data_IF_354442856936
#
_entry.id   IF_354442856936
#
_cell.length_a   1.000
_cell.length_b   1.000
_cell.length_c   1.000
_cell.angle_alpha   90.00
_cell.angle_beta   90.00
_cell.angle_gamma   90.00
#
_symmetry.space_group_name_H-M   'P 1'
#
loop_
_entity.id
_entity.type
_entity.pdbx_description
1 polymer ?
#
# COMPACT_ATOMS: atom_id res chain seq x y z
N UNK A 1 13.01 14.84 -5.04
CA UNK A 1 13.35 14.46 -3.86
C UNK A 1 13.14 14.81 -2.70
N UNK A 2 12.77 15.94 -2.38
CA UNK A 2 11.91 16.23 -0.99
C UNK A 2 10.93 15.64 -0.71
N UNK A 3 9.82 15.37 -1.52
CA UNK A 3 8.14 15.08 -1.38
C UNK A 3 8.95 13.29 -1.40
N UNK A 4 9.90 12.82 -1.95
CA UNK A 4 9.88 10.85 -1.62
C UNK A 4 10.46 11.32 -0.31
N UNK A 5 11.10 11.86 0.35
CA UNK A 5 11.96 11.93 1.76
C UNK A 5 10.55 12.28 2.69
N UNK A 6 9.96 13.01 2.43
CA UNK A 6 8.89 13.85 3.09
C UNK A 6 7.34 12.44 3.03
N UNK A 7 7.57 11.68 1.93
CA UNK A 7 6.34 10.69 1.93
C UNK A 7 6.57 9.48 2.70
N UNK A 8 8.03 9.52 3.08
CA UNK A 8 8.71 8.18 3.74
C UNK A 8 8.35 8.47 4.97
N UNK A 9 9.04 9.68 5.61
CA UNK A 9 8.78 10.02 6.89
C UNK A 9 6.85 9.84 7.17
N UNK A 10 6.46 10.09 6.78
CA UNK A 10 4.87 10.11 6.89
C UNK A 10 4.47 8.75 6.93
N UNK A 11 4.76 7.73 6.02
CA UNK A 11 5.16 6.48 6.31
C UNK A 11 5.44 5.69 7.39
N UNK A 12 6.83 6.31 7.72
CA UNK A 12 7.08 5.62 8.92
C UNK A 12 6.51 6.35 10.30
N UNK A 13 5.67 7.50 10.18
CA UNK A 13 5.05 7.70 11.61
C UNK A 13 3.52 7.14 11.30
N UNK A 14 2.60 7.09 10.79
CA UNK A 14 1.61 6.00 10.27
C UNK A 14 2.07 4.58 10.89
N UNK A 15 3.26 4.16 10.20
CA UNK A 15 3.22 2.76 10.62
C UNK A 15 3.58 2.49 12.38
N UNK A 16 4.26 3.47 12.79
CA UNK A 16 4.50 3.35 14.22
C UNK A 16 3.20 4.12 15.02
N UNK A 17 2.15 4.10 14.10
CA UNK A 17 0.55 4.23 14.43
C UNK A 17 -0.03 3.66 13.86
N UNK A 18 -0.18 2.49 13.69
CA UNK A 18 -0.53 1.97 13.37
C UNK A 18 -1.46 0.61 14.01
N UNK A 19 -0.79 0.04 14.88
CA UNK A 19 -1.47 -0.15 16.02
C UNK A 19 -2.57 0.63 17.12
N UNK A 20 -2.89 2.05 16.55
CA UNK A 20 -4.05 2.37 17.29
C UNK A 20 -4.74 2.84 16.55
N UNK A 21 -4.38 3.21 14.70
CA UNK A 21 -5.12 3.83 14.17
C UNK A 21 -5.96 2.80 13.44
N UNK A 22 -5.37 1.43 13.35
CA UNK A 22 -6.14 0.29 12.64
C UNK A 22 -5.56 -1.08 13.03
N UNK A 23 -5.72 -1.43 14.18
CA UNK A 23 -5.54 -2.66 14.99
C UNK A 23 -5.92 -4.03 14.43
N UNK A 24 -6.65 -3.96 13.38
CA UNK A 24 -7.33 -5.23 13.05
C UNK A 24 -6.61 -5.18 11.67
N UNK A 25 -6.20 -4.35 11.29
CA UNK A 25 -5.45 -4.09 9.36
C UNK A 25 -4.31 -4.62 9.81
N UNK A 26 -3.53 -3.97 10.56
CA UNK A 26 -1.92 -4.12 11.41
C UNK A 26 -2.05 -5.72 11.64
N UNK A 27 -2.97 -6.67 12.29
CA UNK A 27 -2.79 -7.94 12.69
C UNK A 27 -3.05 -8.95 11.60
N UNK A 28 -3.84 -8.02 10.44
CA UNK A 28 -3.83 -9.11 9.17
C UNK A 28 -2.48 -9.00 8.35
N UNK A 29 -2.28 -8.00 7.80
CA UNK A 29 -1.35 -7.67 6.80
C UNK A 29 0.20 -7.02 7.58
N UNK A 30 -0.03 -7.03 8.77
CA UNK A 30 1.23 -6.02 9.26
C UNK A 30 1.19 -4.52 9.50
N UNK A 31 1.71 -4.03 9.65
CA UNK A 31 1.92 -2.28 10.60
C UNK A 31 2.30 -1.79 9.10
N UNK A 32 3.53 -2.31 8.58
CA UNK A 32 4.34 -1.64 7.79
C UNK A 32 3.37 -2.03 6.20
N UNK A 33 2.91 -3.20 6.04
CA UNK A 33 2.06 -3.48 4.74
C UNK A 33 0.83 -2.43 4.60
N UNK A 34 0.34 -2.30 6.39
CA UNK A 34 -1.11 -1.27 6.42
C UNK A 34 -0.74 0.15 6.21
N UNK A 35 0.27 0.64 6.35
CA UNK A 35 0.61 1.64 5.97
C UNK A 35 0.85 2.53 5.21
N UNK A 36 1.50 1.28 3.93
CA UNK A 36 1.55 1.52 2.49
C UNK A 36 0.03 1.46 1.90
N UNK A 37 -0.52 0.59 2.28
CA UNK A 37 -2.24 0.41 2.01
C UNK A 37 -2.99 1.80 2.43
N UNK A 38 -2.81 1.89 3.06
CA UNK A 38 -3.53 3.21 3.76
C UNK A 38 -3.11 4.76 2.94
N UNK A 39 -1.66 4.84 3.35
CA UNK A 39 -0.72 5.76 2.30
C UNK A 39 -1.11 6.01 0.43
N UNK A 40 -1.11 5.03 0.15
CA UNK A 40 -1.55 4.82 -1.02
C UNK A 40 -3.29 4.83 -1.32
N UNK A 41 -4.14 4.39 -0.45
CA UNK A 41 -5.78 4.43 -0.52
C UNK A 41 -6.24 6.15 0.05
N UNK A 42 -5.11 6.44 0.50
CA UNK A 42 -5.45 8.33 0.87
C UNK A 42 -6.35 7.88 1.90
N UNK A 43 -6.02 7.11 3.27
CA UNK A 43 -6.95 6.86 4.97
C UNK A 43 -7.58 5.96 4.78
N UNK A 44 -8.11 5.69 5.73
CA UNK A 44 -8.70 4.29 6.34
C UNK A 44 -10.50 4.52 5.71
N UNK A 45 -10.85 5.26 5.78
CA UNK A 45 -12.15 5.45 5.10
C UNK A 45 -11.94 5.23 3.51
N UNK A 46 -11.13 5.38 2.81
CA UNK A 46 -11.17 5.50 1.19
C UNK A 46 -10.75 3.70 1.29
N UNK A 47 -10.00 3.25 2.12
CA UNK A 47 -9.58 2.10 2.19
C UNK A 47 -11.10 0.75 2.37
N UNK A 48 -11.56 1.37 3.26
CA UNK A 48 -13.00 0.77 3.27
C UNK A 48 -13.94 0.77 2.53
N UNK A 49 -14.08 1.77 1.42
CA UNK A 49 -14.90 2.30 0.08
C UNK A 49 -14.23 0.98 -0.98
N UNK A 50 -13.40 0.85 -0.99
CA UNK A 50 -12.67 0.15 -1.94
C UNK A 50 -13.24 -1.24 -2.00
N UNK A 51 -13.24 -1.69 -3.04
CA UNK A 51 -13.33 -3.13 -3.43
C UNK A 51 -12.24 -4.55 -3.00
N UNK A 52 -12.04 -5.53 -2.55
CA UNK A 52 -11.12 -6.39 -2.82
C UNK A 52 -9.91 -6.37 -3.49
N UNK A 53 -10.62 -6.44 -4.83
CA UNK A 53 -9.72 -6.50 -6.64
C UNK A 53 -9.23 -5.28 -6.59
N UNK A 54 -9.70 -4.16 -5.98
CA UNK A 54 -8.87 -2.88 -6.42
C UNK A 54 -7.37 -2.67 -5.22
N UNK A 55 -7.63 -2.97 -4.40
CA UNK A 55 -6.70 -3.10 -2.66
C UNK A 55 -5.97 -4.32 -3.29
N UNK A 56 -6.34 -5.38 -3.97
CA UNK A 56 -5.15 -6.28 -4.19
C UNK A 56 -4.04 -5.66 -5.90
N UNK A 57 -4.95 -4.70 -6.35
CA UNK A 57 -3.89 -4.33 -7.35
C UNK A 57 -3.02 -3.01 -6.75
N UNK A 58 -3.49 -2.52 -5.82
CA UNK A 58 -2.22 -1.18 -5.31
C UNK A 58 -1.12 -2.08 -4.89
N UNK A 59 0.11 -0.59 -5.26
CA UNK A 59 1.43 -0.95 -5.25
C UNK A 59 1.81 -1.98 -6.48
N UNK A 60 1.04 -2.13 -7.29
CA UNK A 60 1.54 -2.64 -8.28
C UNK A 60 2.51 -1.28 -9.63
N UNK A 61 3.47 -1.62 -9.65
CA UNK A 61 4.69 -1.16 -10.94
C UNK A 61 3.89 -1.07 -12.20
N UNK A 62 3.63 0.07 -13.17
CA UNK A 62 3.70 -0.49 -13.99
C UNK A 62 5.10 -1.04 -15.12
N UNK A 63 4.51 -2.18 -15.52
CA UNK A 63 5.96 -2.83 -16.43
C UNK A 63 5.94 -2.29 -17.59
N UNK A 64 6.46 -1.30 -18.26
CA UNK A 64 5.99 -0.72 -19.56
C UNK A 64 6.43 -2.34 -20.15
N UNK A 65 5.53 -2.64 -21.29
CA UNK A 65 5.33 -3.86 -22.14
C UNK A 65 6.44 -4.00 -23.10
N UNK A 66 7.87 -3.48 -23.58
CA UNK A 66 8.94 -3.05 -24.09
C UNK A 66 9.53 -4.34 -23.93
N UNK A 67 9.18 -5.82 -24.35
CA UNK A 67 9.32 -7.09 -24.74
C UNK A 67 9.12 -8.25 -24.07
N UNK A 68 8.95 -9.12 -25.24
CA UNK A 68 8.10 -10.16 -25.50
C UNK A 68 9.15 -11.72 -24.18
N UNK A 69 8.26 -11.31 -23.34
CA UNK A 69 8.41 -12.21 -22.50
C UNK A 69 7.87 -12.75 -21.05
N UNK A 70 7.21 -13.61 -20.09
CA UNK A 70 7.48 -13.66 -18.60
C UNK A 70 5.70 -13.11 -18.04
N UNK A 71 5.36 -14.26 -17.46
CA UNK A 71 4.29 -14.45 -16.73
C UNK A 71 3.97 -12.93 -16.06
N UNK A 72 2.82 -12.31 -15.72
CA UNK A 72 1.59 -11.11 -15.56
C UNK A 72 2.20 -11.63 -13.64
N UNK A 73 3.19 -11.63 -13.23
CA UNK A 73 3.37 -11.56 -11.79
C UNK A 73 2.42 -10.52 -11.05
N UNK A 74 1.02 -10.90 -10.57
CA UNK A 74 0.39 -10.02 -9.84
C UNK A 74 1.23 -9.14 -8.56
N UNK A 75 2.22 -8.59 -7.99
CA UNK A 75 2.55 -7.96 -6.99
C UNK A 75 2.89 -6.75 -6.45
N UNK A 76 1.29 -6.66 -5.84
CA UNK A 76 0.88 -5.49 -5.34
C UNK A 76 1.47 -6.11 -3.76
N UNK A 77 0.69 -4.95 -2.67
CA UNK A 77 1.27 -4.75 -1.28
C UNK A 77 0.99 -5.97 -0.79
N UNK A 78 -0.37 -6.86 -1.19
CA UNK A 78 -0.35 -7.79 -0.70
C UNK A 78 -0.45 -9.00 -1.99
#
# INVERSE_FOLDING_TARGET
LDLDSTRTKVLEFVESKMGSVAPNLSAIVGSAVAAKLMGTAGGLSALAKMPACDVQVLGHKRKSLVGFASHSSRVGYL
#
